data_IF_638598380672
#
_entry.id   IF_638598380672
#
_cell.length_a   1.000
_cell.length_b   1.000
_cell.length_c   1.000
_cell.angle_alpha   90.00
_cell.angle_beta   90.00
_cell.angle_gamma   90.00
#
_symmetry.space_group_name_H-M   'P 1'
#
loop_
_entity.id
_entity.type
_entity.pdbx_description
1 polymer ?
#
# COMPACT_ATOMS: atom_id res chain seq x y z
N UNK A 1 -22.71 -11.18 -1.70
CA UNK A 1 -21.87 -11.88 -1.05
C UNK A 1 -20.31 -11.24 -0.86
N UNK A 2 -19.84 -10.94 0.33
CA UNK A 2 -18.58 -10.36 0.44
C UNK A 2 -17.43 -11.06 -0.90
N UNK A 3 -17.34 -10.46 -1.98
CA UNK A 3 -16.06 -10.81 -2.38
C UNK A 3 -14.19 -10.14 -1.62
N UNK A 4 -14.32 -11.28 -1.26
CA UNK A 4 -12.90 -10.58 -0.26
C UNK A 4 -11.72 -10.31 -1.21
N UNK A 5 -11.70 -9.37 -1.28
CA UNK A 5 -10.62 -8.67 -1.88
C UNK A 5 -9.15 -9.35 -1.42
N UNK A 6 -8.27 -9.78 -2.84
CA UNK A 6 -7.08 -10.56 -1.88
C UNK A 6 -6.21 -9.45 -1.14
N UNK A 7 -5.17 -10.10 -0.50
CA UNK A 7 -4.77 -9.38 0.24
C UNK A 7 -3.05 -8.80 -0.77
N UNK A 8 -3.09 -7.62 -1.39
CA UNK A 8 -2.06 -7.13 -1.91
C UNK A 8 -0.83 -6.55 -0.93
N UNK A 9 0.46 -6.77 -0.73
CA UNK A 9 1.45 -6.55 -0.37
C UNK A 9 2.43 -7.84 -0.24
N UNK A 10 3.13 -7.72 0.84
CA UNK A 10 4.45 -8.68 1.30
C UNK A 10 3.47 -9.86 1.47
N UNK A 11 4.20 -11.35 1.08
CA UNK A 11 3.69 -12.48 0.77
C UNK A 11 3.64 -12.41 2.87
N UNK A 12 2.48 -12.88 3.16
CA UNK A 12 2.32 -13.50 5.32
C UNK A 12 3.49 -14.78 4.93
N UNK A 13 4.50 -14.61 6.29
CA UNK A 13 5.72 -15.89 6.33
C UNK A 13 4.72 -17.08 6.33
N UNK A 14 3.78 -17.66 7.00
CA UNK A 14 2.78 -18.71 6.34
C UNK A 14 2.64 -18.88 5.04
N UNK A 15 2.00 -17.78 4.25
CA UNK A 15 1.68 -18.20 2.85
C UNK A 15 2.92 -18.60 2.05
N UNK A 16 4.17 -17.77 2.74
CA UNK A 16 5.46 -18.36 2.07
C UNK A 16 6.26 -19.23 2.40
N UNK A 17 5.93 -19.74 3.63
CA UNK A 17 6.19 -21.22 3.62
C UNK A 17 5.13 -22.02 2.82
N UNK A 18 3.82 -22.05 3.29
CA UNK A 18 3.04 -22.94 2.21
C UNK A 18 3.52 -23.26 1.25
N UNK A 19 3.98 -21.95 0.28
CA UNK A 19 4.37 -21.76 -1.27
C UNK A 19 5.32 -22.16 -1.27
N UNK A 20 7.01 -22.46 -0.34
CA UNK A 20 8.08 -23.01 -0.30
C UNK A 20 7.87 -24.40 -0.06
N UNK A 21 6.82 -24.81 0.55
CA UNK A 21 6.82 -26.31 0.66
C UNK A 21 5.90 -27.01 -0.22
N UNK A 22 5.41 -26.39 -1.21
CA UNK A 22 4.49 -26.70 -2.34
C UNK A 22 5.40 -27.14 -3.81
N UNK A 23 4.69 -27.81 -4.43
CA UNK A 23 5.05 -28.01 -5.99
C UNK A 23 5.21 -26.47 -6.93
N UNK A 24 6.07 -26.51 -7.54
CA UNK A 24 6.28 -25.09 -8.49
C UNK A 24 4.77 -24.82 -9.49
N UNK A 25 4.08 -25.34 -9.62
CA UNK A 25 2.70 -25.12 -9.97
C UNK A 25 1.89 -24.65 -8.78
N UNK A 26 1.73 -24.92 -7.52
CA UNK A 26 1.16 -24.28 -6.62
C UNK A 26 1.98 -23.19 -5.76
N UNK A 27 2.69 -23.19 -5.65
CA UNK A 27 3.98 -21.90 -5.19
C UNK A 27 3.55 -20.76 -6.41
N UNK A 28 3.78 -20.73 -7.59
CA UNK A 28 3.41 -20.05 -8.41
C UNK A 28 1.89 -19.40 -8.25
N UNK A 29 0.53 -20.26 -7.80
CA UNK A 29 -0.46 -19.73 -7.94
C UNK A 29 -1.04 -18.99 -5.86
N UNK A 30 0.05 -19.64 -5.35
CA UNK A 30 0.20 -18.77 -4.34
C UNK A 30 0.68 -17.32 -3.92
N UNK A 31 1.71 -17.35 -4.55
CA UNK A 31 2.32 -15.98 -4.99
C UNK A 31 1.71 -15.13 -5.63
N UNK A 32 1.17 -15.68 -6.52
CA UNK A 32 0.42 -14.83 -7.36
C UNK A 32 -0.64 -14.61 -6.94
N UNK A 33 -1.43 -14.00 -5.91
CA UNK A 33 -2.76 -13.74 -5.51
C UNK A 33 -2.27 -12.75 -4.80
N UNK A 34 -0.67 -12.50 -4.31
CA UNK A 34 -0.54 -10.83 -3.97
C UNK A 34 0.43 -10.47 -4.33
N UNK A 35 0.39 -11.11 -6.21
CA UNK A 35 1.14 -9.86 -6.85
C UNK A 35 -0.04 -8.25 -7.35
N UNK A 36 0.26 -7.14 -7.36
CA UNK A 36 -0.50 -6.38 -7.80
C UNK A 36 -1.71 -6.87 -8.79
N UNK A 37 -1.20 -7.13 -9.93
CA UNK A 37 -1.48 -7.30 -11.13
C UNK A 37 -2.17 -8.45 -11.32
N UNK A 38 -2.73 -8.93 -10.23
CA UNK A 38 -3.36 -10.63 -9.80
C UNK A 38 -5.14 -10.12 -9.93
N UNK A 39 -5.62 -11.05 -10.90
CA UNK A 39 -7.06 -10.74 -11.26
C UNK A 39 -6.90 -9.33 -12.50
N UNK A 40 -6.35 -8.55 -12.37
CA UNK A 40 -6.49 -7.50 -13.09
C UNK A 40 -6.74 -7.82 -14.84
N UNK A 41 -7.12 -7.23 -15.57
CA UNK A 41 -7.09 -7.47 -17.14
C UNK A 41 -5.32 -7.61 -17.53
N UNK A 42 -5.30 -7.91 -18.17
CA UNK A 42 -3.89 -7.84 -19.22
C UNK A 42 -3.72 -6.96 -19.81
N UNK A 43 -2.73 -6.14 -19.86
CA UNK A 43 -2.19 -4.90 -19.98
C UNK A 43 -2.93 -3.46 -19.36
N UNK A 44 -3.10 -3.89 -18.06
CA UNK A 44 -3.42 -2.94 -17.02
C UNK A 44 -2.13 -1.96 -16.89
N UNK A 45 -2.14 -0.75 -17.10
CA UNK A 45 -1.19 -0.05 -16.87
C UNK A 45 -1.58 0.89 -15.28
N UNK A 46 -0.49 1.32 -14.36
CA UNK A 46 -0.26 2.35 -13.17
C UNK A 46 -0.66 3.94 -13.62
N UNK A 47 -1.52 3.92 -12.72
CA UNK A 47 -2.57 5.05 -12.49
C UNK A 47 -1.40 5.76 -11.26
N UNK A 48 -1.57 7.46 -11.06
CA UNK A 48 -1.07 8.13 -10.16
C UNK A 48 -2.27 8.08 -9.41
N UNK A 49 -2.00 8.06 -7.83
CA UNK A 49 -2.64 8.36 -6.63
C UNK A 49 -2.70 9.17 -5.91
N UNK A 50 -3.49 10.16 -5.78
CA UNK A 50 -3.07 10.89 -4.53
C UNK A 50 -3.38 10.59 -3.11
N UNK A 51 -1.86 10.53 -2.32
CA UNK A 51 -2.42 10.37 -0.95
C UNK A 51 -2.62 11.16 -0.29
N UNK A 52 -3.11 11.15 0.93
CA UNK A 52 -3.22 12.08 1.96
C UNK A 52 -2.70 11.63 3.22
N UNK A 53 -1.54 12.26 4.03
CA UNK A 53 -1.07 11.70 5.42
C UNK A 53 -1.82 12.82 6.42
N UNK A 54 -1.85 12.12 7.59
CA UNK A 54 -2.18 13.16 8.57
C UNK A 54 -1.04 12.64 9.90
N UNK A 55 -1.07 13.89 10.43
CA UNK A 55 -0.09 13.32 11.84
C UNK A 55 -1.22 14.64 13.17
N UNK A 56 -0.80 13.23 14.09
CA UNK A 56 -1.60 13.69 15.31
C UNK A 56 -1.16 14.81 16.20
N UNK A 57 0.33 14.83 16.30
CA UNK A 57 1.01 15.26 17.50
C UNK A 57 0.89 16.46 18.03
N UNK A 58 0.33 17.70 17.83
CA UNK A 58 -0.27 18.83 18.38
C UNK A 58 -0.65 19.75 17.02
N UNK A 59 -0.44 19.47 16.00
CA UNK A 59 -0.58 20.46 14.87
C UNK A 59 -1.75 19.79 14.07
N UNK A 60 -2.76 19.66 13.40
CA UNK A 60 -3.48 19.24 12.39
C UNK A 60 -2.14 19.13 11.20
N UNK A 61 -1.04 18.56 10.70
CA UNK A 61 -0.40 18.37 9.96
C UNK A 61 -0.35 17.37 8.59
N UNK A 62 -0.79 17.94 7.39
CA UNK A 62 -1.13 17.25 6.16
C UNK A 62 -0.10 17.43 5.08
N UNK A 63 0.44 15.52 4.81
CA UNK A 63 1.26 15.71 3.60
C UNK A 63 0.40 15.21 2.30
N UNK A 64 0.94 15.15 1.39
CA UNK A 64 0.27 14.91 0.39
C UNK A 64 1.63 14.41 -0.72
N UNK A 65 1.23 12.76 -1.35
CA UNK A 65 2.63 12.29 -2.14
C UNK A 65 1.56 11.83 -3.37
N UNK A 66 1.86 11.40 -4.58
CA UNK A 66 1.58 11.34 -5.92
C UNK A 66 2.39 9.27 -5.69
N UNK A 67 1.55 8.77 -5.31
CA UNK A 67 2.38 6.91 -5.22
C UNK A 67 1.34 6.69 -6.74
N UNK A 68 2.34 5.59 -7.70
CA UNK A 68 1.94 5.39 -8.99
C UNK A 68 1.62 3.81 -8.36
N UNK A 69 0.11 3.07 -8.84
CA UNK A 69 0.15 1.79 -8.56
C UNK A 69 -1.18 1.44 -9.36
N UNK A 70 -1.62 0.61 -9.41
CA UNK A 70 -2.80 -0.15 -10.09
C UNK A 70 -4.15 -0.15 -9.87
N UNK A 71 -3.93 -0.03 -8.43
CA UNK A 71 -5.20 0.54 -7.75
C UNK A 71 -4.82 1.13 -6.08
N UNK A 72 -6.30 1.26 -5.99
CA UNK A 72 -5.85 2.28 -4.32
C UNK A 72 -5.82 1.69 -3.67
N UNK A 73 -6.03 -0.09 -3.27
CA UNK A 73 -5.35 -0.55 -2.35
C UNK A 73 -4.23 -0.87 -2.21
N UNK A 74 -3.49 -0.64 -3.54
CA UNK A 74 -1.92 -0.93 -3.53
C UNK A 74 -1.18 0.68 -3.65
N UNK A 75 -1.87 1.57 -3.64
CA UNK A 75 -1.26 2.84 -3.49
C UNK A 75 -1.47 3.25 -1.72
N UNK A 76 -2.14 2.54 -1.34
CA UNK A 76 -2.59 2.56 0.60
C UNK A 76 -1.44 1.84 1.12
N UNK A 77 -1.41 0.37 0.37
CA UNK A 77 -0.56 -0.33 0.77
C UNK A 77 1.02 0.46 0.14
N UNK A 78 1.74 0.92 -0.36
CA UNK A 78 3.05 1.54 -0.66
C UNK A 78 3.33 2.48 0.56
N UNK A 79 1.84 3.51 0.18
CA UNK A 79 2.23 4.33 1.32
C UNK A 79 2.01 4.44 2.76
N UNK A 80 1.73 2.96 3.23
CA UNK A 80 1.64 2.70 4.42
C UNK A 80 3.29 1.86 4.88
N UNK A 81 3.75 1.55 3.58
CA UNK A 81 5.44 1.19 4.02
C UNK A 81 6.28 2.58 3.04
N UNK A 82 6.09 4.14 3.13
CA UNK A 82 6.95 4.89 3.38
C UNK A 82 7.97 5.17 4.16
N UNK A 83 8.37 5.25 3.74
CA UNK A 83 9.67 6.52 5.46
C UNK A 83 8.48 7.95 5.72
N UNK A 84 7.58 7.69 6.64
CA UNK A 84 6.80 9.34 6.97
C UNK A 84 7.30 10.41 7.47
N UNK A 85 9.18 10.11 8.24
CA UNK A 85 9.79 11.03 8.28
C UNK A 85 10.27 11.92 7.12
N UNK A 86 9.99 11.46 5.93
CA UNK A 86 10.63 12.14 4.57
C UNK A 86 9.52 12.56 4.08
N UNK A 87 8.70 12.49 4.28
CA UNK A 87 7.34 13.51 4.00
C UNK A 87 7.37 14.87 3.81
N UNK A 88 6.96 15.51 2.71
CA UNK A 88 6.89 17.10 2.89
C UNK A 88 5.63 17.80 2.98
N UNK A 89 5.67 17.93 4.95
CA UNK A 89 4.67 18.22 5.97
C UNK A 89 4.40 19.75 5.85
N UNK A 90 3.10 19.88 5.69
CA UNK A 90 2.47 21.25 5.22
C UNK A 90 2.63 22.08 6.34
N UNK A 91 3.40 21.73 7.50
CA UNK A 91 3.42 22.49 8.36
C UNK A 91 4.60 21.71 9.22
N UNK A 92 6.30 22.56 9.83
CA UNK A 92 6.53 21.79 10.04
C UNK A 92 7.30 22.96 11.60
N UNK A 93 6.66 22.58 12.66
CA UNK A 93 6.76 23.48 13.62
C UNK A 93 7.24 22.35 14.71
N UNK A 94 8.52 21.84 14.35
CA UNK A 94 9.54 21.22 15.36
C UNK A 94 8.99 20.11 16.67
N UNK A 95 8.40 19.05 15.84
CA UNK A 95 7.89 17.92 16.37
C UNK A 95 7.92 16.40 15.50
N UNK A 96 8.82 15.94 16.27
CA UNK A 96 8.26 14.20 16.05
C UNK A 96 7.26 13.90 15.85
N UNK A 97 6.53 13.56 14.74
CA UNK A 97 5.13 12.89 15.58
C UNK A 97 4.90 11.32 15.95
N UNK A 98 4.75 10.65 17.01
CA UNK A 98 5.15 9.27 17.46
C UNK A 98 4.07 8.56 16.15
N UNK A 99 3.34 9.15 15.65
CA UNK A 99 2.17 8.09 14.54
C UNK A 99 1.67 9.27 13.38
N UNK A 100 1.55 8.54 12.62
CA UNK A 100 1.32 9.01 11.21
C UNK A 100 0.69 7.70 10.33
N UNK A 101 -0.43 8.37 9.78
CA UNK A 101 -1.24 7.48 9.19
C UNK A 101 -1.71 7.81 7.55
N UNK A 102 -2.48 7.12 6.88
CA UNK A 102 -2.89 7.42 5.64
C UNK A 102 -4.42 8.25 6.22
N UNK A 103 -5.04 9.16 5.73
CA UNK A 103 -5.73 9.45 5.68
C UNK A 103 -7.21 9.16 4.36
N UNK A 104 -6.24 9.35 3.28
CA UNK A 104 -7.13 8.98 1.95
C UNK A 104 -6.03 8.73 1.20
N UNK A 105 -7.17 8.04 -0.12
CA UNK A 105 -6.39 7.81 -1.14
C UNK A 105 -7.01 8.18 -2.39
N UNK A 106 -7.16 8.32 -3.42
CA UNK A 106 -7.64 9.23 -4.34
C UNK A 106 -7.13 8.62 -5.53
N UNK A 107 -7.83 8.74 -7.03
CA UNK A 107 -7.19 8.79 -7.98
C UNK A 107 -6.89 10.26 -8.40
N UNK A 108 -5.53 10.33 -8.94
CA UNK A 108 -5.21 12.08 -9.08
C UNK A 108 -5.34 12.71 -10.39
#
# INVERSE_FOLDING_TARGET
MSDKHPSFGRVPPDEFRKAMESGVPTASNILRKFEPTFGLPAGTEKKEYKVRFYRTATTEERATEIIEAYSQEEAEALANQMDHDNLDWSYSSSGNADESYVESVEEA
#
